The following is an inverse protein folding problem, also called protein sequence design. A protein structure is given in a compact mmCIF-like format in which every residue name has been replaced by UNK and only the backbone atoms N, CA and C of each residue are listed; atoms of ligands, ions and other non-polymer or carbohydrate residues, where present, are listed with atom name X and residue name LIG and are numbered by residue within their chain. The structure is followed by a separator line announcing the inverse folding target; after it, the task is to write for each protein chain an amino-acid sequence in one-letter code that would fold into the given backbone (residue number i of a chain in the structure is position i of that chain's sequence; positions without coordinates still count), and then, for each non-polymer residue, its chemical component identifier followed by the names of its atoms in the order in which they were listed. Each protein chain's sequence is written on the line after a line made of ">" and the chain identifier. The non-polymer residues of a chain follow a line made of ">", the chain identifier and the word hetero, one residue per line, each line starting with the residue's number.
data_IF_213862449283
#
_entry.id   IF_213862449283
#
_cell.length_a   1.000
_cell.length_b   1.000
_cell.length_c   1.000
_cell.angle_alpha   90.00
_cell.angle_beta   90.00
_cell.angle_gamma   90.00
#
_symmetry.space_group_name_H-M   'P 1'
#
loop_
_entity.id
_entity.type
_entity.pdbx_description
1 polymer ?
#
# COMPACT_ATOMS: atom_id res chain seq x y z
N UNK A 1 -17.21 17.77 -6.53
CA UNK A 1 -16.77 16.71 -5.94
C UNK A 1 -17.17 16.17 -4.44
N UNK A 2 -17.61 15.16 -3.93
CA UNK A 2 -18.37 15.08 -2.81
C UNK A 2 -16.75 14.17 -2.21
N UNK A 3 -16.63 14.66 -1.06
CA UNK A 3 -15.71 14.12 -0.12
C UNK A 3 -15.45 12.77 0.31
N UNK A 4 -14.78 11.57 -0.13
CA UNK A 4 -14.83 10.58 0.75
C UNK A 4 -14.24 10.88 2.14
N UNK A 5 -14.47 10.16 2.89
CA UNK A 5 -14.35 10.48 4.64
C UNK A 5 -13.81 8.69 4.73
N UNK A 6 -12.79 8.83 5.42
CA UNK A 6 -11.84 7.89 6.36
C UNK A 6 -12.16 7.85 7.77
N UNK A 7 -12.30 6.71 7.97
CA UNK A 7 -12.65 6.61 9.31
C UNK A 7 -12.32 5.33 9.69
N UNK A 8 -12.00 5.28 11.61
CA UNK A 8 -11.55 3.78 12.08
C UNK A 8 -13.04 3.46 12.46
N UNK A 9 -13.20 1.89 12.59
CA UNK A 9 -14.14 0.76 13.08
C UNK A 9 -13.83 0.74 14.87
N UNK A 10 -14.68 1.55 15.31
CA UNK A 10 -14.45 1.54 17.03
C UNK A 10 -15.91 0.63 17.82
N UNK A 11 -15.18 0.44 18.60
CA UNK A 11 -16.59 -0.58 19.15
C UNK A 11 -18.35 0.22 19.31
N UNK A 12 -18.24 1.66 19.49
CA UNK A 12 -19.43 2.56 19.22
C UNK A 12 -19.54 2.22 17.26
N UNK A 13 -18.83 2.34 16.54
CA UNK A 13 -19.43 2.14 15.34
C UNK A 13 -19.98 0.76 14.69
N UNK A 14 -20.07 -0.32 15.57
CA UNK A 14 -20.35 -1.63 15.47
C UNK A 14 -21.36 -1.70 15.20
N UNK A 15 -22.13 -0.66 15.86
CA UNK A 15 -23.68 -0.85 15.89
C UNK A 15 -24.15 0.60 14.59
N UNK A 16 -23.57 1.31 14.42
CA UNK A 16 -23.84 1.83 12.79
C UNK A 16 -23.58 1.01 11.78
N UNK A 17 -22.49 0.61 11.67
CA UNK A 17 -22.09 -0.68 10.64
C UNK A 17 -22.10 -2.04 10.79
N UNK A 18 -23.04 -2.50 12.03
CA UNK A 18 -23.28 -3.67 11.75
C UNK A 18 -24.90 -3.49 10.71
N UNK A 19 -25.54 -2.52 10.92
CA UNK A 19 -26.61 -2.51 9.73
C UNK A 19 -26.04 -2.51 8.58
N UNK A 20 -24.90 -2.74 7.69
CA UNK A 20 -24.71 -3.36 6.83
C UNK A 20 -24.82 -4.70 6.99
N UNK A 21 -25.35 -5.55 6.29
CA UNK A 21 -25.26 -6.72 5.54
C UNK A 21 -23.36 -7.27 5.60
N UNK A 22 -22.88 -6.39 5.18
CA UNK A 22 -21.31 -6.88 4.97
C UNK A 22 -20.64 -7.15 5.58
N UNK A 23 -20.31 -6.66 7.31
CA UNK A 23 -19.80 -7.16 8.34
C UNK A 23 -20.29 -8.35 8.89
N UNK A 24 -21.51 -8.63 8.42
CA UNK A 24 -22.26 -9.78 9.21
C UNK A 24 -21.41 -11.62 8.89
N UNK A 25 -20.40 -11.31 8.18
CA UNK A 25 -19.50 -12.54 8.04
C UNK A 25 -18.80 -12.51 8.80
N UNK A 26 -18.33 -11.88 9.73
CA UNK A 26 -17.36 -11.30 10.41
C UNK A 26 -18.07 -11.41 11.83
N UNK A 27 -19.36 -11.55 12.24
CA UNK A 27 -19.69 -11.58 13.46
C UNK A 27 -19.99 -10.20 14.09
N UNK A 28 -20.19 -9.50 13.43
CA UNK A 28 -20.29 -7.98 14.15
C UNK A 28 -21.53 -7.57 13.90
N UNK A 29 -22.57 -7.39 14.90
CA UNK A 29 -23.75 -7.18 14.76
C UNK A 29 -24.24 -5.97 15.74
N UNK A 30 -25.52 -5.18 14.61
CA UNK A 30 -25.91 -4.28 15.65
C UNK A 30 -25.73 -3.83 16.81
N UNK A 31 -26.29 -5.33 17.86
CA UNK A 31 -27.06 -5.61 19.16
C UNK A 31 -26.02 -6.61 19.91
N UNK A 32 -25.03 -6.81 19.51
CA UNK A 32 -24.45 -7.95 20.02
C UNK A 32 -22.86 -7.37 20.47
N UNK A 33 -22.24 -8.23 21.51
CA UNK A 33 -20.83 -7.50 21.88
C UNK A 33 -20.53 -8.13 20.58
N UNK A 34 -18.76 -7.31 20.47
CA UNK A 34 -17.59 -7.30 19.53
C UNK A 34 -17.45 -8.79 19.68
N UNK A 35 -17.23 -9.64 18.73
CA UNK A 35 -16.39 -11.17 18.48
C UNK A 35 -15.02 -10.41 19.15
N UNK A 36 -14.19 -11.59 20.00
CA UNK A 36 -13.23 -11.48 20.59
C UNK A 36 -11.90 -10.86 19.84
N UNK A 37 -11.82 -11.23 18.81
CA UNK A 37 -10.74 -10.56 17.78
C UNK A 37 -10.80 -8.88 17.47
N UNK A 38 -11.98 -8.76 17.12
CA UNK A 38 -12.46 -7.47 17.19
C UNK A 38 -12.48 -6.44 18.64
N UNK A 39 -13.05 -6.99 19.78
CA UNK A 39 -12.48 -6.33 21.11
C UNK A 39 -11.71 -6.38 21.82
N UNK A 40 -10.45 -7.18 21.32
CA UNK A 40 -9.10 -7.23 21.33
C UNK A 40 -8.45 -6.33 21.03
N UNK A 41 -8.54 -6.36 19.32
CA UNK A 41 -8.01 -5.01 18.70
C UNK A 41 -8.67 -3.81 19.48
N UNK A 42 -10.05 -3.55 19.70
CA UNK A 42 -10.12 -2.03 20.24
C UNK A 42 -9.67 -2.08 21.31
N UNK A 43 -9.23 -2.73 22.00
CA UNK A 43 -8.74 -2.83 23.70
C UNK A 43 -7.07 -2.16 23.16
N UNK A 44 -6.39 -2.84 22.44
CA UNK A 44 -4.88 -2.42 21.96
C UNK A 44 -4.94 -1.26 21.21
N UNK A 45 -5.90 -0.97 20.48
CA UNK A 45 -5.41 0.24 19.34
C UNK A 45 -6.70 1.27 19.00
N UNK A 46 -7.66 0.85 20.16
CA UNK A 46 -8.94 1.57 19.88
C UNK A 46 -9.89 1.36 18.65
N UNK A 47 -9.59 0.41 17.99
CA UNK A 47 -10.58 0.73 16.34
C UNK A 47 -10.13 -1.11 16.35
N UNK A 48 -10.91 -1.53 15.58
CA UNK A 48 -10.74 -3.01 14.70
C UNK A 48 -10.97 -3.15 13.76
N UNK A 49 -10.78 -1.85 12.87
CA UNK A 49 -10.95 -1.78 11.50
C UNK A 49 -10.86 -0.36 11.08
N UNK A 50 -10.85 0.14 9.40
CA UNK A 50 -10.68 1.28 8.66
C UNK A 50 -11.89 1.09 7.67
N UNK A 51 -12.76 2.19 7.40
CA UNK A 51 -13.85 2.43 6.51
C UNK A 51 -13.55 3.53 5.60
N UNK A 52 -13.88 3.57 4.33
CA UNK A 52 -14.31 4.09 3.60
C UNK A 52 -15.52 4.66 3.05
N UNK A 53 -16.17 6.17 3.49
CA UNK A 53 -17.56 5.90 3.54
C UNK A 53 -17.60 7.25 2.31
N UNK A 54 -18.51 7.35 1.47
CA UNK A 54 -18.97 8.56 0.89
C UNK A 54 -20.73 8.98 0.71
N UNK A 55 -20.88 9.54 1.39
CA UNK A 55 -22.02 10.10 2.33
C UNK A 55 -22.45 9.38 3.23
N UNK A 56 -23.73 8.47 3.36
CA UNK A 56 -23.98 7.52 4.59
C UNK A 56 -23.83 6.45 3.60
N UNK A 57 -23.23 5.90 2.58
CA UNK A 57 -22.54 4.34 1.84
C UNK A 57 -21.32 4.11 2.35
N UNK A 58 -20.59 3.20 2.55
CA UNK A 58 -19.83 2.41 2.93
C UNK A 58 -19.40 2.50 1.52
N UNK A 59 -18.23 2.29 1.21
CA UNK A 59 -17.51 1.75 0.12
C UNK A 59 -16.57 0.92 -0.26
N UNK A 60 -16.22 0.73 1.09
CA UNK A 60 -14.87 -0.40 1.49
C UNK A 60 -14.78 -0.52 2.43
N UNK A 61 -14.07 -1.45 3.65
CA UNK A 61 -13.44 -1.98 4.38
C UNK A 61 -12.44 -2.36 4.72
N UNK A 62 -11.63 -2.17 5.44
CA UNK A 62 -10.43 -3.20 6.24
C UNK A 62 -10.37 -3.64 7.48
N UNK A 63 -10.80 -5.04 8.05
CA UNK A 63 -10.54 -5.43 9.18
C UNK A 63 -9.71 -6.14 9.85
N UNK A 64 -8.67 -5.48 10.78
CA UNK A 64 -7.69 -6.02 11.50
C UNK A 64 -8.11 -6.78 12.59
N UNK A 65 -7.05 -7.74 13.41
CA UNK A 65 -6.75 -8.44 14.28
C UNK A 65 -5.35 -8.37 14.97
N UNK A 66 -5.24 -8.60 16.50
CA UNK A 66 -3.88 -8.53 16.63
C UNK A 66 -3.79 -10.26 15.98
N UNK A 67 -2.25 -10.57 16.20
CA UNK A 67 -2.00 -12.02 15.79
C UNK A 67 -2.27 -13.00 16.47
N UNK A 68 -2.61 -12.69 17.69
CA UNK A 68 -3.25 -13.47 18.71
C UNK A 68 -4.23 -14.17 18.67
N UNK A 69 -5.00 -13.19 17.84
CA UNK A 69 -6.57 -13.50 18.39
C UNK A 69 -7.19 -13.37 17.03
N UNK A 70 -7.37 -14.27 15.89
CA UNK A 70 -7.55 -14.33 14.26
C UNK A 70 -9.24 -14.83 15.07
N UNK A 71 -9.99 -14.32 13.86
CA UNK A 71 -11.55 -14.98 13.68
C UNK A 71 -11.27 -16.48 13.65
N UNK A 72 -12.25 -17.62 13.93
CA UNK A 72 -12.40 -19.19 13.87
C UNK A 72 -12.33 -19.23 12.12
N UNK A 73 -11.48 -20.14 12.08
CA UNK A 73 -11.52 -20.80 10.59
C UNK A 73 -10.40 -19.30 9.53
N UNK A 74 -9.92 -18.57 10.13
CA UNK A 74 -9.11 -17.37 9.28
C UNK A 74 -8.27 -18.42 8.69
N UNK A 75 -7.90 -18.09 7.19
CA UNK A 75 -7.09 -18.83 6.36
C UNK A 75 -5.44 -18.80 7.00
N UNK A 76 -4.98 -17.61 7.99
CA UNK A 76 -3.83 -17.33 8.20
C UNK A 76 -3.73 -17.97 9.33
N UNK A 77 -4.71 -18.53 10.12
CA UNK A 77 -4.99 -19.32 11.90
C UNK A 77 -3.52 -20.70 12.09
N UNK A 78 -3.53 -21.02 11.01
CA UNK A 78 -2.28 -22.06 11.39
C UNK A 78 -1.01 -21.54 10.68
N UNK A 79 -1.09 -20.09 10.04
CA UNK A 79 0.24 -19.71 9.68
C UNK A 79 1.29 -19.16 10.45
N UNK A 80 1.99 -19.13 10.94
CA UNK A 80 3.41 -18.60 11.83
C UNK A 80 3.21 -16.97 11.31
N UNK A 81 3.14 -16.34 12.44
CA UNK A 81 3.27 -14.82 12.43
C UNK A 81 3.84 -14.01 12.89
N UNK A 82 4.45 -12.72 12.87
CA UNK A 82 4.95 -11.88 12.97
C UNK A 82 4.74 -11.66 14.81
N UNK A 83 5.40 -12.00 15.71
CA UNK A 83 4.40 -11.73 17.05
C UNK A 83 4.42 -9.83 17.48
N UNK A 84 3.71 -9.89 18.23
CA UNK A 84 2.99 -8.67 18.20
C UNK A 84 2.47 -7.69 16.77
N UNK A 85 2.62 -8.55 15.56
CA UNK A 85 2.18 -8.18 14.89
C UNK A 85 0.40 -7.60 14.52
N UNK A 86 -0.03 -7.04 13.34
CA UNK A 86 -1.34 -7.25 13.04
C UNK A 86 -1.53 -7.65 12.32
N UNK A 87 -3.20 -8.28 11.71
CA UNK A 87 -3.65 -9.06 10.55
C UNK A 87 -4.78 -8.85 10.34
N UNK A 88 -4.51 -8.23 8.63
CA UNK A 88 -6.18 -7.68 7.90
C UNK A 88 -7.04 -9.53 7.95
N UNK A 89 -7.83 -9.30 8.46
CA UNK A 89 -8.76 -10.80 8.67
C UNK A 89 -10.06 -10.19 7.54
N UNK A 90 -10.39 -9.42 7.05
CA UNK A 90 -11.29 -9.07 5.91
C UNK A 90 -10.90 -7.84 5.38
N UNK A 91 -11.48 -7.62 3.96
CA UNK A 91 -11.14 -7.04 3.07
C UNK A 91 -12.69 -6.95 2.48
N UNK A 92 -13.42 -5.88 2.84
CA UNK A 92 -14.63 -5.75 1.54
C UNK A 92 -14.36 -4.53 0.30
N UNK A 93 -13.90 -5.09 -0.75
CA UNK A 93 -13.35 -4.01 -1.73
C UNK A 93 -14.68 -3.15 -2.28
N UNK A 94 -14.60 -1.53 -2.77
CA UNK A 94 -15.89 -1.11 -3.75
C UNK A 94 -15.12 -1.75 -5.07
N UNK A 95 -16.57 -1.67 -5.74
CA UNK A 95 -16.56 -2.55 -6.95
C UNK A 95 -14.96 -1.65 -7.99
N UNK A 96 -14.53 -1.15 -7.88
CA UNK A 96 -13.40 -0.52 -8.49
C UNK A 96 -11.86 -0.28 -7.82
N UNK A 97 -11.60 -1.15 -7.30
CA UNK A 97 -10.93 -0.74 -5.69
C UNK A 97 -9.58 -0.79 -5.58
N UNK A 98 -8.63 -1.24 -6.71
CA UNK A 98 -7.32 -1.40 -6.55
C UNK A 98 -6.55 0.12 -5.57
N UNK A 99 -7.26 0.89 -6.17
CA UNK A 99 -6.15 2.58 -5.89
C UNK A 99 -6.92 2.86 -4.20
N UNK A 100 -7.96 2.51 -4.11
CA UNK A 100 -8.48 3.02 -2.47
C UNK A 100 -8.32 2.34 -1.54
N UNK A 101 -7.93 0.68 -2.02
CA UNK A 101 -7.24 -0.17 -1.05
C UNK A 101 -5.91 0.04 -0.69
N UNK A 102 -5.05 1.00 -1.09
CA UNK A 102 -3.49 1.51 -0.85
C UNK A 102 -3.94 3.04 -0.01
N UNK A 103 -5.04 3.52 -0.28
CA UNK A 103 -5.36 4.81 0.52
C UNK A 103 -5.71 4.49 2.06
N UNK A 104 -6.52 3.57 2.17
CA UNK A 104 -7.24 2.21 3.28
C UNK A 104 -6.35 1.88 4.21
N UNK A 105 -5.13 1.14 3.52
CA UNK A 105 -4.20 0.57 4.40
C UNK A 105 -2.77 1.47 4.71
N UNK A 106 -3.27 2.80 3.75
CA UNK A 106 -1.72 4.02 4.28
C UNK A 106 -2.29 4.51 6.01
N UNK A 107 -4.18 4.59 5.54
CA UNK A 107 -4.54 5.32 6.61
C UNK A 107 -4.46 4.70 8.06
N UNK A 108 -5.03 2.82 7.47
CA UNK A 108 -4.31 2.15 8.38
C UNK A 108 -3.05 1.82 8.97
N UNK A 109 -1.95 1.53 8.22
CA UNK A 109 -0.54 2.06 8.84
C UNK A 109 -0.44 3.36 9.38
N UNK A 110 -0.84 4.14 9.16
CA UNK A 110 -0.81 5.70 9.88
C UNK A 110 -0.95 5.08 11.78
N UNK A 111 -1.94 4.81 11.80
CA UNK A 111 -2.68 4.42 13.38
C UNK A 111 -2.08 3.44 14.00
N UNK A 112 -1.37 2.21 13.09
CA UNK A 112 -0.62 0.94 13.62
C UNK A 112 0.57 1.36 13.85
N UNK A 113 1.37 2.66 13.91
CA UNK A 113 2.51 3.23 13.78
C UNK A 113 2.90 3.31 14.79
N UNK A 114 3.95 2.97 15.65
CA UNK A 114 4.64 2.27 16.80
C UNK A 114 3.99 1.36 17.71
N UNK A 115 2.75 0.74 17.67
CA UNK A 115 1.80 -0.02 18.02
C UNK A 115 2.14 -1.42 17.32
N UNK A 116 2.19 -1.69 16.02
CA UNK A 116 2.73 -3.03 15.58
C UNK A 116 4.33 -2.85 15.04
N UNK A 117 4.66 -4.23 14.19
CA UNK A 117 6.17 -3.90 14.22
C UNK A 117 5.57 -4.04 12.15
N UNK A 118 4.36 -5.13 11.95
CA UNK A 118 3.99 -5.51 10.51
C UNK A 118 2.72 -5.69 10.51
N UNK A 119 1.78 -5.35 9.34
CA UNK A 119 0.21 -5.90 9.03
C UNK A 119 0.92 -7.20 7.97
N UNK A 120 -0.26 -7.96 8.58
CA UNK A 120 0.20 -9.29 7.70
C UNK A 120 -1.40 -9.29 7.22
N UNK A 121 -0.98 -10.38 6.11
CA UNK A 121 -2.25 -10.48 5.35
C UNK A 121 -2.32 -12.01 4.41
N UNK A 122 -3.25 -12.27 4.24
CA UNK A 122 -3.39 -13.87 3.33
C UNK A 122 -3.80 -13.44 2.15
N UNK A 123 -2.59 -13.60 1.15
CA UNK A 123 -2.40 -13.31 -0.05
C UNK A 123 -2.88 -14.89 -1.07
N UNK A 124 -4.18 -14.84 -2.16
CA UNK A 124 -4.21 -15.50 -3.12
C UNK A 124 -3.30 -15.70 -4.38
N UNK A 125 -3.24 -16.38 -5.61
CA UNK A 125 -2.94 -15.98 -6.68
C UNK A 125 -3.89 -16.37 -7.63
N UNK A 126 -5.22 -16.99 -7.28
CA UNK A 126 -6.48 -17.56 -8.22
C UNK A 126 -7.49 -16.17 -8.03
N UNK A 127 -8.54 -16.22 -8.82
CA UNK A 127 -10.02 -16.00 -7.70
C UNK A 127 -9.85 -16.18 -6.41
N UNK A 128 -10.72 -15.20 -5.67
CA UNK A 128 -11.59 -16.18 -4.47
C UNK A 128 -12.16 -15.26 -4.26
N UNK A 129 -12.86 -16.38 -4.10
CA UNK A 129 -14.61 -15.17 -3.20
C UNK A 129 -14.31 -14.57 -1.72
N UNK A 130 -13.61 -15.41 -1.08
CA UNK A 130 -13.48 -15.46 0.52
C UNK A 130 -12.75 -13.62 0.74
N UNK A 131 -13.87 -13.44 1.22
CA UNK A 131 -13.41 -11.46 2.09
C UNK A 131 -12.39 -11.86 3.23
N UNK A 132 -12.05 -12.99 3.86
CA UNK A 132 -10.62 -12.65 4.32
C UNK A 132 -9.48 -13.10 3.85
N UNK A 133 -9.22 -12.85 2.51
CA UNK A 133 -8.21 -12.76 1.37
C UNK A 133 -7.99 -12.01 0.33
N UNK A 134 -7.12 -12.17 -0.50
CA UNK A 134 -7.36 -11.05 -1.26
C UNK A 134 -6.41 -11.32 -2.12
N UNK A 135 -6.34 -11.06 -3.73
CA UNK A 135 -5.40 -10.97 -4.89
C UNK A 135 -3.77 -10.54 -4.76
N UNK A 136 -2.83 -11.74 -4.27
CA UNK A 136 -1.61 -11.33 -3.48
C UNK A 136 -0.97 -9.76 -5.07
N UNK A 137 -1.70 -9.49 -6.43
CA UNK A 137 -1.14 -8.16 -6.85
C UNK A 137 -1.85 -7.04 -6.61
N UNK A 138 -3.21 -7.51 -5.56
CA UNK A 138 -3.66 -6.08 -4.95
C UNK A 138 -2.33 -6.17 -3.74
N UNK A 139 -2.40 -6.65 -3.29
CA UNK A 139 -1.84 -6.40 -2.01
C UNK A 139 -0.64 -6.05 -2.03
N UNK A 140 0.01 -6.63 -3.08
CA UNK A 140 1.65 -5.72 -3.86
C UNK A 140 1.10 -4.67 -3.92
N UNK A 141 -0.24 -4.05 -4.61
CA UNK A 141 0.02 -2.53 -5.15
C UNK A 141 -0.11 -1.98 -3.92
N UNK A 142 -0.67 -2.58 -3.00
CA UNK A 142 -0.86 -1.72 -1.41
C UNK A 142 0.76 -1.25 -1.13
N UNK A 143 1.59 -2.11 -1.10
CA UNK A 143 2.95 -2.23 -0.77
C UNK A 143 3.48 -3.27 -0.13
N UNK A 144 2.46 -4.52 0.06
CA UNK A 144 2.81 -5.57 0.93
C UNK A 144 3.88 -6.43 0.22
N UNK A 145 4.62 -7.21 0.28
CA UNK A 145 5.73 -8.05 0.34
C UNK A 145 5.53 -9.81 0.83
N UNK A 146 5.52 -10.44 -0.34
CA UNK A 146 5.16 -11.96 -0.19
C UNK A 146 6.40 -12.13 1.32
N UNK A 147 6.26 -13.15 2.15
CA UNK A 147 7.15 -13.48 2.94
C UNK A 147 7.24 -14.78 2.93
N UNK A 148 8.58 -15.63 2.93
CA UNK A 148 9.15 -16.59 2.37
C UNK A 148 7.70 -18.43 2.60
N UNK A 149 7.47 -18.42 1.41
CA UNK A 149 6.64 -19.59 1.28
C UNK A 149 6.77 -20.96 2.10
N UNK A 150 6.05 -20.26 3.38
CA UNK A 150 5.81 -21.73 4.29
C UNK A 150 5.08 -22.73 3.23
N UNK A 151 5.01 -23.75 3.26
CA UNK A 151 4.17 -24.55 2.98
C UNK A 151 2.40 -24.51 3.48
N UNK A 152 1.91 -23.90 3.45
CA UNK A 152 0.25 -22.77 3.70
C UNK A 152 -0.65 -23.46 2.41
N UNK A 153 0.15 -24.56 1.65
CA UNK A 153 -1.11 -24.42 0.58
C UNK A 153 -1.38 -23.60 -0.47
N UNK A 154 -2.44 -23.21 -0.82
CA UNK A 154 -2.83 -22.13 -2.17
C UNK A 154 -2.57 -20.28 -1.20
N UNK A 155 -2.55 -20.47 -0.03
CA UNK A 155 -2.05 -18.95 0.82
C UNK A 155 -1.00 -18.56 0.98
N UNK A 156 -0.92 -17.68 0.40
CA UNK A 156 0.69 -16.76 0.65
C UNK A 156 0.27 -15.76 1.90
N UNK A 157 1.37 -15.94 2.44
CA UNK A 157 1.72 -14.63 3.87
C UNK A 157 2.20 -13.67 2.94
N UNK A 158 1.28 -12.56 3.00
CA UNK A 158 2.04 -10.87 2.42
C UNK A 158 2.28 -10.25 3.64
N UNK A 159 3.04 -9.26 3.82
CA UNK A 159 3.33 -8.48 4.95
C UNK A 159 3.72 -7.06 4.37
N UNK A 160 3.30 -6.10 5.15
CA UNK A 160 3.69 -4.67 5.13
C UNK A 160 4.39 -4.27 6.05
N UNK A 161 5.64 -3.78 5.95
CA UNK A 161 6.46 -3.49 7.10
C UNK A 161 6.22 -2.00 7.52
N UNK A 162 5.88 -1.66 8.74
CA UNK A 162 5.86 -0.37 9.16
C UNK A 162 7.20 0.37 9.74
N UNK A 163 7.88 -0.06 9.99
CA UNK A 163 9.12 0.51 10.02
C UNK A 163 10.04 0.71 8.96
N UNK A 164 10.11 0.53 7.81
CA UNK A 164 10.30 0.18 7.09
C UNK A 164 9.88 1.48 5.44
N UNK A 165 8.60 1.69 5.52
CA UNK A 165 7.68 2.40 4.81
C UNK A 165 7.91 4.20 5.39
N UNK A 166 8.99 4.39 6.35
CA UNK A 166 9.39 5.83 6.42
C UNK A 166 10.21 6.29 5.36
N UNK A 167 11.34 6.00 5.26
CA UNK A 167 12.37 6.68 4.43
C UNK A 167 11.88 7.59 3.38
N UNK A 168 10.78 6.77 2.71
CA UNK A 168 10.22 6.84 1.16
C UNK A 168 9.13 8.09 1.22
N UNK A 169 7.86 7.52 1.94
CA UNK A 169 7.20 7.93 2.00
C UNK A 169 6.27 9.73 3.11
N UNK A 170 6.78 9.45 4.50
CA UNK A 170 6.86 10.94 5.01
C UNK A 170 6.40 11.93 4.20
N UNK A 171 7.31 12.47 2.93
CA UNK A 171 7.45 13.47 1.99
C UNK A 171 6.06 13.48 1.43
N UNK A 172 5.67 12.36 1.18
CA UNK A 172 4.31 12.26 -0.06
C UNK A 172 2.74 11.56 0.76
N UNK A 173 2.70 11.36 1.87
CA UNK A 173 1.31 10.77 2.12
C UNK A 173 1.21 12.51 3.02
N UNK A 174 2.70 13.54 3.56
CA UNK A 174 2.18 14.93 4.02
C UNK A 174 1.94 15.94 2.86
N UNK A 175 1.89 15.44 2.17
CA UNK A 175 1.92 15.99 0.61
C UNK A 175 0.45 16.05 0.11
N UNK A 176 0.26 14.56 0.24
CA UNK A 176 -1.26 14.20 -0.18
C UNK A 176 -2.22 14.60 0.90
N UNK A 177 -1.99 14.47 1.98
CA UNK A 177 -3.01 14.92 2.94
C UNK A 177 -2.89 16.73 3.10
N UNK A 178 -1.70 17.21 2.91
CA UNK A 178 -1.72 18.77 2.50
C UNK A 178 -2.93 19.27 1.67
N UNK A 179 -2.68 18.73 0.46
CA UNK A 179 -3.16 18.86 -0.54
C UNK A 179 -5.12 18.47 -0.13
N UNK A 180 -5.07 17.52 0.89
CA UNK A 180 -6.58 17.20 0.90
C UNK A 180 -6.83 18.30 2.02
N UNK A 181 -6.24 18.78 2.83
CA UNK A 181 -6.17 20.16 3.60
C UNK A 181 -6.42 21.59 3.08
N UNK A 182 -6.23 21.77 1.57
CA UNK A 182 -6.26 22.82 0.86
C UNK A 182 -5.53 23.24 1.15
N UNK A 183 -3.65 23.50 1.69
CA UNK A 183 -2.85 23.76 1.53
C UNK A 183 -1.72 23.77 0.97
N UNK A 184 -1.53 23.11 -0.05
CA UNK A 184 -0.64 22.30 -1.23
C UNK A 184 -0.64 23.10 -2.16
N UNK A 185 0.35 23.45 -2.78
CA UNK A 185 0.15 23.68 -4.32
C UNK A 185 0.01 22.61 -5.43
N UNK A 186 -0.76 22.79 -6.51
CA UNK A 186 -1.24 22.16 -7.76
C UNK A 186 -0.35 21.38 -8.55
N UNK A 187 -1.38 20.32 -8.92
CA UNK A 187 -0.14 18.85 -9.74
C UNK A 187 0.64 19.63 -10.83
N UNK A 188 0.25 20.62 -11.49
CA UNK A 188 0.32 20.99 -12.55
C UNK A 188 2.86 21.31 -12.72
N UNK A 189 2.79 21.99 -11.75
CA UNK A 189 4.32 21.99 -11.09
C UNK A 189 5.05 20.86 -10.99
N UNK A 190 4.54 19.64 -11.69
CA UNK A 190 5.56 18.66 -11.45
C UNK A 190 5.65 17.90 -12.79
N UNK A 191 5.68 18.84 -13.60
CA UNK A 191 5.86 18.49 -15.58
C UNK A 191 6.52 18.82 -16.33
N UNK A 192 7.43 19.79 -15.22
CA UNK A 192 8.62 20.66 -15.36
C UNK A 192 9.96 20.37 -14.74
N UNK A 193 10.17 19.37 -14.28
CA UNK A 193 11.83 18.55 -14.15
C UNK A 193 12.04 17.73 -15.15
N UNK A 194 12.55 18.34 -16.29
CA UNK A 194 13.62 18.21 -16.68
C UNK A 194 14.59 17.32 -16.61
N UNK A 195 15.05 16.14 -16.94
CA UNK A 195 16.26 15.36 -17.11
C UNK A 195 17.07 16.52 -17.71
N UNK A 196 18.41 16.86 -16.55
CA UNK A 196 19.96 17.17 -16.92
C UNK A 196 20.58 16.06 -16.95
N UNK A 197 20.73 15.89 -18.52
CA UNK A 197 22.03 14.93 -18.80
C UNK A 197 23.16 16.04 -19.04
N UNK A 198 23.87 15.57 -18.00
CA UNK A 198 24.77 15.87 -18.00
C UNK A 198 25.87 16.78 -18.00
N UNK A 199 26.40 18.00 -17.01
CA UNK A 199 26.98 19.14 -17.21
C UNK A 199 28.93 18.73 -16.76
N UNK A 200 29.90 18.11 -17.20
CA UNK A 200 30.62 17.54 -16.77
C UNK A 200 31.30 19.24 -17.28
N UNK A 201 31.70 19.66 -15.85
CA UNK A 201 32.82 20.87 -16.39
C UNK A 201 34.23 20.97 -17.30
N UNK A 202 34.61 21.69 -18.30
CA UNK A 202 35.50 22.29 -18.22
C UNK A 202 35.75 23.21 -18.72
N UNK A 203 36.06 24.39 -17.81
CA UNK A 203 36.44 26.19 -18.08
C UNK A 203 37.87 26.08 -18.85
N UNK A 204 37.72 27.01 -20.11
CA UNK A 204 38.49 27.67 -20.56
C UNK A 204 38.45 28.58 -21.14
N UNK A 205 38.68 30.16 -20.97
CA UNK A 205 38.82 31.49 -21.55
C UNK A 205 38.89 31.56 -23.04
N UNK A 206 38.56 32.27 -23.91
CA UNK A 206 39.03 33.04 -24.96
C UNK A 206 39.84 33.10 -26.07
N UNK A 207 39.56 34.25 -26.85
CA UNK A 207 39.25 33.85 -28.29
C UNK A 207 40.13 33.63 -29.66
N UNK A 208 39.41 33.95 -30.57
CA UNK A 208 39.96 34.57 -32.01
C UNK A 208 40.96 34.06 -32.61
N UNK A 209 40.58 33.40 -34.44
CA UNK A 209 41.25 34.09 -35.91
C UNK A 209 40.70 32.70 -36.81
N UNK A 210 40.58 33.23 -37.50
CA UNK A 210 40.05 33.35 -39.16
C UNK A 210 41.27 31.96 -39.28
N UNK A 211 40.45 31.47 -40.19
CA UNK A 211 40.88 30.49 -41.85
C UNK A 211 41.14 29.40 -42.12
N UNK A 212 40.62 29.26 -43.66
CA UNK A 212 40.39 27.91 -44.24
C UNK A 212 41.60 27.09 -44.34
N UNK A 213 41.98 25.51 -44.57
CA UNK A 213 42.38 25.10 -45.63
C UNK A 213 42.44 23.26 -45.73
N UNK A 214 41.60 22.60 -46.43
CA UNK A 214 42.25 21.51 -47.23
C UNK A 214 43.37 20.64 -46.91
N UNK A 215 43.41 19.29 -46.49
CA UNK A 215 43.77 18.03 -47.30
C UNK A 215 42.85 17.04 -46.88
N UNK A 216 42.99 16.04 -48.07
CA UNK A 216 42.95 14.91 -47.89
C UNK A 216 44.03 14.22 -47.11
N UNK A 217 43.66 12.78 -46.43
CA UNK A 217 44.54 11.74 -47.09
C UNK A 217 44.00 10.63 -46.80
N UNK A 218 43.57 8.95 -46.88
CA UNK A 218 43.57 7.63 -46.85
C UNK A 218 44.46 7.03 -45.91
N UNK A 219 43.52 6.27 -45.36
CA UNK A 219 43.87 4.27 -45.46
C UNK A 219 43.31 3.58 -44.52
N UNK A 220 42.03 3.42 -44.67
CA UNK A 220 41.56 1.92 -45.33
C UNK A 220 42.86 0.47 -44.78
N UNK A 221 42.08 -0.16 -43.70
CA UNK A 221 42.37 -1.62 -43.59
C UNK A 221 41.32 -2.32 -43.05
N UNK A 222 40.23 -2.76 -43.81
CA UNK A 222 39.50 -3.92 -43.65
C UNK A 222 40.32 -4.89 -43.24
N UNK A 223 39.81 -5.46 -42.00
CA UNK A 223 40.00 -7.34 -41.89
C UNK A 223 38.72 -7.92 -41.01
N UNK A 224 38.16 -8.99 -41.53
CA UNK A 224 36.86 -9.44 -41.03
C UNK A 224 37.37 -10.85 -40.18
N UNK A 225 36.25 -11.38 -39.07
CA UNK A 225 36.60 -12.16 -38.15
C UNK A 225 36.60 -13.75 -38.54
N UNK A 226 37.37 -14.16 -37.45
CA UNK A 226 37.32 -15.82 -37.86
C UNK A 226 36.63 -16.59 -36.67
N UNK A 227 35.86 -17.28 -37.38
CA UNK A 227 34.63 -18.26 -36.26
C UNK A 227 35.79 -19.16 -35.98
N UNK A 228 35.80 -19.95 -34.63
CA UNK A 228 35.46 -21.48 -34.44
C UNK A 228 34.45 -21.61 -33.51
#
# INVERSE_FOLDING_TARGET
>A
MRVRHLTTLTREDAQIVGATTELRQWKINPNAPLPEWADEACQRWGFFGVTSRHGDDIEGILLVAPESCLPPDHPMSKIPRTPGGAVLVGLVPHRNDASWGRVRMSFLAARLRGSVPVVEAAGVVAPCTDTRVAPVTWLESWGFQEVDPMNAGQIRRMRFDLRRSVKAQESWVERWFGWWRGTGLTPVDVGQLRWPIGSARDDHDGPATVTQASTQSRQQARREPLTW
#
